data_IF_142951933026
#
_entry.id   IF_142951933026
#
_cell.length_a   1.000
_cell.length_b   1.000
_cell.length_c   1.000
_cell.angle_alpha   90.00
_cell.angle_beta   90.00
_cell.angle_gamma   90.00
#
_symmetry.space_group_name_H-M   'P 1'
#
loop_
_entity.id
_entity.type
_entity.pdbx_description
1 polymer ?
#
# COMPACT_ATOMS: atom_id res chain seq x y z
N UNK A 1 48.95 -47.83 -49.87
CA UNK A 1 50.05 -46.79 -48.99
C UNK A 1 49.15 -45.85 -48.40
N UNK A 2 48.36 -46.41 -47.64
CA UNK A 2 48.35 -46.97 -46.26
C UNK A 2 49.41 -46.66 -45.34
N UNK A 3 48.81 -46.01 -44.52
CA UNK A 3 49.72 -45.98 -43.36
C UNK A 3 48.90 -45.99 -41.94
N UNK A 4 48.31 -46.64 -41.50
CA UNK A 4 47.59 -46.86 -40.43
C UNK A 4 48.17 -48.01 -39.64
N UNK A 5 48.74 -47.81 -38.54
CA UNK A 5 48.28 -48.94 -37.29
C UNK A 5 48.43 -48.73 -35.71
N UNK A 6 47.01 -48.90 -35.28
CA UNK A 6 47.52 -48.90 -33.45
C UNK A 6 46.13 -47.78 -33.03
N UNK A 7 44.83 -47.57 -32.63
CA UNK A 7 44.40 -48.55 -32.01
C UNK A 7 45.10 -49.04 -30.74
N UNK A 8 44.40 -48.27 -28.95
CA UNK A 8 42.82 -48.09 -28.56
C UNK A 8 42.46 -47.74 -27.29
N UNK A 9 40.96 -47.45 -27.60
CA UNK A 9 39.86 -49.13 -27.49
C UNK A 9 38.42 -48.11 -27.44
N UNK A 10 37.75 -48.39 -28.18
CA UNK A 10 36.26 -48.95 -28.34
C UNK A 10 35.28 -49.52 -27.67
N UNK A 11 34.38 -49.08 -27.09
CA UNK A 11 32.93 -49.75 -26.41
C UNK A 11 32.88 -50.06 -25.25
N UNK A 12 31.69 -49.15 -24.79
CA UNK A 12 30.84 -49.61 -24.13
C UNK A 12 29.82 -49.21 -24.38
N UNK A 13 28.09 -49.52 -24.53
CA UNK A 13 26.59 -48.42 -24.88
C UNK A 13 26.13 -47.76 -24.03
N UNK A 14 25.59 -46.51 -24.10
CA UNK A 14 24.77 -46.56 -24.14
C UNK A 14 23.77 -45.21 -24.97
N UNK A 15 22.42 -44.88 -25.37
CA UNK A 15 22.23 -43.31 -25.56
C UNK A 15 21.63 -42.85 -24.69
N UNK A 16 22.28 -42.05 -23.87
CA UNK A 16 21.56 -41.66 -22.82
C UNK A 16 21.46 -39.91 -22.97
N UNK A 17 20.48 -39.89 -23.58
CA UNK A 17 19.22 -38.52 -23.30
C UNK A 17 20.18 -37.24 -23.23
N UNK A 18 20.69 -36.33 -23.83
CA UNK A 18 20.56 -34.92 -23.54
C UNK A 18 19.48 -34.33 -24.44
N UNK A 19 18.54 -35.05 -24.49
CA UNK A 19 17.26 -34.26 -25.13
C UNK A 19 16.08 -34.09 -23.99
N UNK A 20 16.23 -32.37 -23.28
CA UNK A 20 14.93 -32.06 -22.81
C UNK A 20 15.85 -31.40 -21.14
N UNK A 21 16.29 -30.37 -21.26
CA UNK A 21 16.41 -29.62 -20.12
C UNK A 21 16.20 -27.82 -20.83
N UNK A 22 15.59 -27.88 -22.03
CA UNK A 22 15.47 -26.25 -22.69
C UNK A 22 13.67 -26.63 -22.57
N UNK A 23 13.26 -26.73 -22.24
CA UNK A 23 11.60 -27.19 -22.32
C UNK A 23 10.96 -27.32 -21.00
N UNK A 24 11.44 -26.83 -19.78
CA UNK A 24 10.44 -26.98 -18.47
C UNK A 24 10.03 -25.98 -18.20
N UNK A 25 9.93 -25.24 -19.14
CA UNK A 25 8.94 -23.65 -19.03
C UNK A 25 7.67 -23.63 -19.59
N UNK A 26 7.30 -25.06 -19.43
CA UNK A 26 5.47 -25.28 -19.27
C UNK A 26 5.48 -25.84 -18.02
N UNK A 27 4.96 -25.05 -16.98
CA UNK A 27 4.66 -25.66 -15.46
C UNK A 27 3.53 -26.42 -15.74
N UNK A 28 3.85 -27.48 -15.48
CA UNK A 28 2.25 -28.17 -15.71
C UNK A 28 1.17 -27.69 -14.93
N UNK A 29 0.37 -27.59 -15.74
CA UNK A 29 -1.33 -26.69 -15.48
C UNK A 29 -1.39 -26.99 -13.92
N UNK A 30 -1.51 -28.25 -13.65
CA UNK A 30 -1.80 -28.58 -12.58
C UNK A 30 -0.71 -28.30 -11.31
N UNK A 31 0.46 -27.20 -11.59
CA UNK A 31 1.10 -27.52 -10.44
C UNK A 31 1.15 -25.85 -10.43
N UNK A 32 1.07 -24.99 -11.77
CA UNK A 32 0.40 -23.92 -11.74
C UNK A 32 -0.51 -23.15 -10.73
N UNK A 33 -1.97 -24.27 -10.84
CA UNK A 33 -2.62 -24.08 -10.62
C UNK A 33 -2.77 -24.58 -8.61
N UNK A 34 -1.91 -25.80 -8.50
CA UNK A 34 -1.94 -25.26 -6.60
C UNK A 34 -0.98 -24.52 -6.19
N UNK A 35 -0.34 -23.93 -7.13
CA UNK A 35 0.62 -22.75 -6.31
C UNK A 35 -0.16 -21.28 -6.38
N UNK A 36 -1.41 -21.05 -7.94
CA UNK A 36 -2.28 -20.09 -7.90
C UNK A 36 -3.23 -19.99 -6.03
N UNK A 37 -3.31 -21.20 -5.78
CA UNK A 37 -4.76 -21.68 -4.68
C UNK A 37 -3.77 -21.07 -3.77
N UNK A 38 -2.76 -21.88 -4.00
CA UNK A 38 -2.01 -21.38 -2.27
C UNK A 38 -1.30 -19.92 -1.86
N UNK A 39 -1.12 -19.10 -3.38
CA UNK A 39 -0.57 -17.84 -3.03
C UNK A 39 -1.95 -16.95 -2.66
N UNK A 40 -3.30 -17.60 -3.50
CA UNK A 40 -4.59 -16.95 -2.91
C UNK A 40 -5.09 -17.33 -1.11
N UNK A 41 -4.75 -18.54 -1.07
CA UNK A 41 -5.27 -18.91 0.55
C UNK A 41 -3.97 -17.75 1.37
N UNK A 42 -2.78 -17.86 1.01
CA UNK A 42 -1.78 -17.27 2.08
C UNK A 42 -2.38 -15.58 2.17
N UNK A 43 -3.32 -14.85 0.74
CA UNK A 43 -2.80 -13.68 0.82
C UNK A 43 -4.37 -13.46 1.63
N UNK A 44 -5.57 -14.36 1.30
CA UNK A 44 -6.69 -14.68 2.07
C UNK A 44 -6.58 -14.79 3.37
N UNK A 45 -5.21 -15.30 4.16
CA UNK A 45 -5.33 -15.53 5.31
C UNK A 45 -4.51 -14.22 6.13
N UNK A 46 -3.63 -13.30 5.40
CA UNK A 46 -2.67 -12.40 5.55
C UNK A 46 -3.75 -11.45 5.62
N UNK A 47 -5.05 -11.16 4.74
CA UNK A 47 -6.54 -10.33 5.25
C UNK A 47 -7.04 -10.28 6.62
N UNK A 48 -7.20 -11.99 6.65
CA UNK A 48 -8.00 -12.25 7.83
C UNK A 48 -7.20 -11.58 8.99
N UNK A 49 -5.64 -11.88 9.22
CA UNK A 49 -5.35 -11.52 10.29
C UNK A 49 -5.54 -10.22 10.59
N UNK A 50 -5.34 -9.07 9.22
CA UNK A 50 -5.46 -7.65 9.56
C UNK A 50 -6.26 -7.17 9.77
N UNK A 51 -7.89 -8.22 9.46
CA UNK A 51 -9.03 -7.63 10.39
C UNK A 51 -9.04 -8.22 11.51
N UNK A 52 -8.71 -8.71 12.17
CA UNK A 52 -8.72 -9.27 13.41
C UNK A 52 -7.66 -8.08 14.36
N UNK A 53 -6.77 -7.46 13.67
CA UNK A 53 -5.81 -6.24 14.36
C UNK A 53 -7.00 -5.55 15.50
N UNK A 54 -7.98 -5.51 15.38
CA UNK A 54 -8.47 -4.54 15.97
C UNK A 54 -9.21 -5.19 17.44
N UNK A 55 -8.84 -6.29 17.35
CA UNK A 55 -9.63 -7.46 18.59
C UNK A 55 -8.53 -7.52 19.37
N UNK A 56 -7.37 -7.43 19.29
CA UNK A 56 -6.22 -7.89 19.76
C UNK A 56 -5.53 -6.58 20.27
N UNK A 57 -5.63 -6.41 21.78
CA UNK A 57 -5.10 -5.57 22.88
C UNK A 57 -3.40 -4.94 22.55
N UNK A 58 -3.40 -3.89 22.17
CA UNK A 58 -2.06 -3.32 22.22
C UNK A 58 -1.36 -2.72 23.47
N UNK A 59 -0.71 -3.43 24.36
CA UNK A 59 -0.23 -3.28 25.92
C UNK A 59 1.32 -2.31 25.97
N UNK A 60 1.36 -1.63 24.99
CA UNK A 60 2.44 -1.30 24.31
C UNK A 60 2.70 -0.07 23.83
N UNK A 61 3.45 0.97 23.67
CA UNK A 61 3.18 2.11 22.63
C UNK A 61 3.87 1.70 21.44
N UNK A 62 4.90 0.57 21.14
CA UNK A 62 5.26 -0.05 19.72
C UNK A 62 4.29 -0.93 19.59
N UNK A 63 3.55 -1.28 20.17
CA UNK A 63 2.38 -2.35 19.62
C UNK A 63 1.12 -1.33 18.93
N UNK A 64 0.92 -0.60 19.82
CA UNK A 64 0.22 0.86 19.16
C UNK A 64 0.40 1.07 17.84
N UNK A 65 2.30 1.59 17.35
CA UNK A 65 2.81 1.89 16.42
C UNK A 65 2.58 1.16 15.70
N UNK A 66 2.85 -0.42 15.88
CA UNK A 66 2.58 -1.78 14.95
C UNK A 66 0.96 -1.63 14.40
N UNK A 67 0.25 -1.57 15.04
CA UNK A 67 -1.70 -1.25 14.74
C UNK A 67 -1.76 -0.08 13.86
N UNK A 68 -0.72 1.05 13.61
CA UNK A 68 -0.96 2.46 12.67
C UNK A 68 0.38 1.89 11.74
N UNK A 69 1.06 0.99 11.66
CA UNK A 69 2.02 0.79 10.93
C UNK A 69 1.18 -0.03 9.12
N UNK A 70 0.49 -1.01 10.59
CA UNK A 70 -0.47 -1.84 9.60
C UNK A 70 -1.63 -0.95 8.76
N UNK A 71 -2.13 -0.16 9.04
CA UNK A 71 -3.46 0.66 8.74
C UNK A 71 -2.72 1.49 8.04
N UNK A 72 -1.33 2.29 8.00
CA UNK A 72 -0.78 2.97 6.73
C UNK A 72 -0.49 2.17 5.64
N UNK A 73 0.16 0.71 6.06
CA UNK A 73 0.96 0.33 4.98
C UNK A 73 0.02 -0.63 4.07
N UNK A 74 -1.45 -0.68 4.48
CA UNK A 74 -2.56 -1.19 3.68
C UNK A 74 -3.35 -0.43 2.43
N UNK A 75 -2.47 0.39 1.98
CA UNK A 75 -2.45 1.09 0.72
C UNK A 75 -3.48 0.77 -0.29
N UNK A 76 -4.70 1.58 1.14
CA UNK A 76 -6.21 1.76 0.33
C UNK A 76 -5.75 3.22 -0.31
N UNK A 77 -6.61 3.31 -1.07
CA UNK A 77 -7.25 4.86 -2.02
C UNK A 77 -8.34 4.49 -1.01
N UNK A 78 -8.55 5.55 -0.03
CA UNK A 78 -9.97 5.66 0.50
C UNK A 78 -10.85 6.86 0.03
N UNK A 79 -11.59 6.07 -1.43
CA UNK A 79 -12.44 6.28 -2.29
C UNK A 79 -13.68 6.52 -1.23
N UNK A 80 -14.34 5.73 -0.65
CA UNK A 80 -15.74 5.95 -0.11
C UNK A 80 -14.85 6.24 1.28
N UNK A 81 -15.36 7.13 2.40
CA UNK A 81 -14.93 7.29 3.88
C UNK A 81 -15.72 5.23 4.74
N UNK A 82 -16.80 4.67 4.11
CA UNK A 82 -16.97 3.61 4.27
C UNK A 82 -15.82 2.49 4.89
N UNK A 83 -14.75 3.06 3.72
CA UNK A 83 -13.44 2.10 3.68
C UNK A 83 -12.74 2.36 4.67
N UNK A 84 -13.05 3.56 5.26
CA UNK A 84 -11.68 4.29 6.25
C UNK A 84 -11.66 2.86 7.36
N UNK A 85 -10.45 2.61 8.08
CA UNK A 85 -10.61 1.69 8.95
C UNK A 85 -10.73 2.12 10.66
N UNK A 86 -11.98 2.25 10.54
CA UNK A 86 -12.48 2.99 11.73
C UNK A 86 -13.10 1.59 13.04
N UNK A 87 -12.50 0.52 12.66
CA UNK A 87 -12.59 -0.54 13.92
C UNK A 87 -11.00 -0.31 14.36
N UNK A 88 -10.00 0.00 13.59
CA UNK A 88 -8.87 -0.16 13.90
C UNK A 88 -8.10 1.02 14.42
N UNK A 89 -8.86 2.18 13.62
CA UNK A 89 -8.70 3.12 14.83
C UNK A 89 -9.25 3.67 16.29
N UNK A 90 -10.26 3.12 16.71
CA UNK A 90 -10.82 3.29 17.76
C UNK A 90 -10.33 1.67 18.50
N UNK A 91 -9.79 0.79 18.21
CA UNK A 91 -8.56 -0.66 19.11
C UNK A 91 -7.52 0.97 19.63
N UNK A 92 -7.04 1.07 18.58
CA UNK A 92 -5.59 2.10 18.82
C UNK A 92 -6.17 3.16 20.10
N UNK A 93 -7.12 4.06 19.74
CA UNK A 93 -7.39 5.18 20.69
C UNK A 93 -7.64 4.15 22.02
N UNK A 94 -8.49 2.97 22.23
CA UNK A 94 -8.60 1.92 23.31
C UNK A 94 -7.59 1.94 23.91
N UNK A 95 -6.40 1.17 23.12
CA UNK A 95 -4.75 1.19 23.87
C UNK A 95 -4.23 2.09 24.41
N UNK A 96 -4.31 3.54 23.49
CA UNK A 96 -3.73 4.69 24.24
C UNK A 96 -3.92 5.21 25.13
N UNK A 97 -5.50 5.03 25.95
CA UNK A 97 -6.28 5.07 26.91
C UNK A 97 -5.50 3.93 27.96
N UNK A 98 -5.47 3.31 27.87
CA UNK A 98 -5.11 1.92 28.84
C UNK A 98 -3.66 2.24 29.27
N UNK A 99 -2.48 2.88 27.90
CA UNK A 99 -1.48 3.22 28.50
C UNK A 99 -1.10 4.11 28.87
N UNK A 100 -1.46 5.47 28.24
CA UNK A 100 -1.59 6.76 28.73
C UNK A 100 -2.69 6.99 30.12
N UNK A 101 -3.44 6.17 29.99
CA UNK A 101 -4.47 6.83 31.29
C UNK A 101 -5.46 7.17 30.23
N UNK A 102 -7.01 7.80 31.31
CA UNK A 102 -7.44 8.40 30.41
C UNK A 102 -7.08 10.38 30.68
N UNK A 103 -7.10 10.52 29.54
CA UNK A 103 -6.88 12.16 28.93
C UNK A 103 -8.23 13.04 29.63
N UNK A 104 -8.14 13.68 30.35
CA UNK A 104 -9.01 14.54 30.63
C UNK A 104 -9.83 15.06 29.48
N UNK A 105 -10.98 15.08 29.29
CA UNK A 105 -11.08 15.22 28.04
C UNK A 105 -10.77 16.76 27.99
N UNK A 106 -9.77 16.86 26.20
CA UNK A 106 -9.35 18.14 25.86
C UNK A 106 -10.68 19.01 25.32
N UNK A 107 -11.44 19.45 25.70
CA UNK A 107 -12.28 20.46 25.22
C UNK A 107 -12.03 21.63 24.10
N UNK A 108 -11.49 21.24 23.00
CA UNK A 108 -10.94 22.44 21.82
C UNK A 108 -11.80 23.33 21.89
N UNK A 109 -11.30 24.54 22.11
CA UNK A 109 -11.75 25.49 22.95
C UNK A 109 -12.40 26.36 21.59
N UNK A 110 -13.86 25.90 21.58
CA UNK A 110 -14.85 26.48 20.35
C UNK A 110 -14.55 27.89 20.00
N UNK A 111 -14.07 28.40 20.99
CA UNK A 111 -13.67 29.94 20.64
C UNK A 111 -12.60 29.82 19.85
N UNK A 112 -11.43 29.24 20.39
CA UNK A 112 -10.06 29.09 19.63
C UNK A 112 -10.55 28.49 18.10
N UNK A 113 -10.93 27.32 18.22
CA UNK A 113 -11.48 26.97 16.40
C UNK A 113 -12.24 27.60 15.75
N UNK A 114 -13.35 28.94 16.34
CA UNK A 114 -14.18 29.78 15.89
C UNK A 114 -12.93 30.98 15.07
N UNK A 115 -12.14 31.38 16.24
CA UNK A 115 -11.36 32.21 16.01
C UNK A 115 -10.15 31.91 14.70
N UNK A 116 -9.56 30.77 14.93
CA UNK A 116 -9.27 29.50 13.67
C UNK A 116 -9.41 29.96 12.41
N UNK A 117 -10.67 29.50 12.22
CA UNK A 117 -12.07 29.65 11.13
C UNK A 117 -11.89 30.85 11.06
N UNK A 118 -12.43 31.71 10.94
CA UNK A 118 -12.71 33.23 11.21
C UNK A 118 -11.39 33.68 10.58
N UNK A 119 -10.30 33.72 10.79
CA UNK A 119 -9.04 33.57 10.13
C UNK A 119 -8.33 33.24 8.79
N UNK A 120 -8.62 32.12 8.23
CA UNK A 120 -8.79 31.09 7.54
C UNK A 120 -9.06 31.59 6.36
N UNK A 121 -10.65 32.25 6.63
CA UNK A 121 -12.09 32.55 5.89
C UNK A 121 -11.52 33.93 5.30
N UNK A 122 -11.12 34.57 6.10
CA UNK A 122 -10.78 36.10 6.05
C UNK A 122 -9.59 36.04 5.06
N UNK A 123 -8.35 35.05 4.90
CA UNK A 123 -7.89 34.94 4.22
C UNK A 123 -7.66 34.49 2.47
N UNK A 124 -8.87 33.57 2.64
CA UNK A 124 -9.52 32.77 1.69
C UNK A 124 -10.42 33.92 1.09
N UNK A 125 -10.76 34.70 1.82
CA UNK A 125 -11.39 36.32 1.27
C UNK A 125 -10.69 36.83 0.09
N UNK A 126 -9.75 37.19 0.81
CA UNK A 126 -8.68 37.69 0.16
C UNK A 126 -7.58 37.67 -1.50
N UNK A 127 -7.55 35.72 -1.10
CA UNK A 127 -6.77 34.86 -1.96
C UNK A 127 -7.83 35.35 -3.45
N UNK A 128 -9.19 34.75 -3.19
CA UNK A 128 -10.24 34.84 -4.28
C UNK A 128 -10.25 36.25 -4.38
N UNK A 129 -10.47 37.31 -4.02
CA UNK A 129 -10.50 38.74 -4.45
C UNK A 129 -9.17 39.18 -5.31
N UNK A 130 -7.62 38.49 -4.73
CA UNK A 130 -6.52 38.88 -5.20
C UNK A 130 -6.91 38.33 -6.77
N UNK A 131 -7.50 36.87 -7.25
CA UNK A 131 -7.61 36.02 -8.06
C UNK A 131 -8.29 36.79 -9.16
N UNK A 132 -9.70 37.28 -9.04
CA UNK A 132 -10.53 38.25 -9.78
C UNK A 132 -10.42 39.54 -10.15
N UNK A 133 -9.33 40.19 -9.39
CA UNK A 133 -8.69 41.57 -9.58
C UNK A 133 -7.76 40.90 -10.90
N UNK A 134 -6.93 39.75 -10.60
CA UNK A 134 -5.86 39.15 -11.89
C UNK A 134 -6.69 38.89 -12.86
N UNK A 135 -7.02 38.32 -12.58
CA UNK A 135 -8.15 37.68 -14.34
C UNK A 135 -8.61 39.20 -14.99
N UNK A 136 -9.42 40.05 -13.86
CA UNK A 136 -10.34 41.39 -14.52
C UNK A 136 -8.71 42.07 -15.22
N UNK A 137 -7.39 41.84 -15.16
CA UNK A 137 -6.15 42.85 -15.74
C UNK A 137 -6.01 42.15 -16.76
N UNK A 138 -5.89 40.78 -16.96
CA UNK A 138 -5.66 39.69 -17.61
C UNK A 138 -6.28 40.19 -18.76
N UNK A 139 -7.95 40.38 -18.92
CA UNK A 139 -8.98 40.55 -19.67
C UNK A 139 -8.81 41.59 -20.66
N UNK A 140 -8.14 42.84 -19.41
CA UNK A 140 -7.84 44.07 -19.84
C UNK A 140 -6.83 44.38 -20.88
N UNK A 141 -5.86 43.55 -20.60
CA UNK A 141 -4.32 43.61 -21.50
C UNK A 141 -4.67 42.44 -22.60
N UNK A 142 -5.70 41.88 -23.06
CA UNK A 142 -5.59 41.57 -24.36
C UNK A 142 -6.00 42.77 -25.12
N UNK A 143 -4.77 43.71 -26.52
CA UNK A 143 -5.13 44.20 -27.59
C UNK A 143 -5.95 42.83 -28.55
N UNK A 144 -7.12 43.48 -28.99
CA UNK A 144 -8.06 43.05 -30.37
C UNK A 144 -7.15 42.86 -31.08
N UNK A 145 -6.75 42.28 -31.50
CA UNK A 145 -5.77 42.01 -32.98
C UNK A 145 -6.80 41.86 -34.33
N UNK A 146 -7.08 42.48 -34.71
CA UNK A 146 -7.41 43.31 -36.41
C UNK A 146 -6.28 43.19 -37.10
#
# INVERSE_FOLDING_TARGET
MMVNPGIQGLTADSPTGVRGQTARTLRDPQEYAVAREAEVFAMTEALKLQDSVPEIAATSLEGVIAKLQIIVGADRDIGDPTDFPWPHIASVLRDLEQIAGYLPPCRPSRAKTRTDFARHLASAVELVAALIDEDAAEQRGEPSRA
#
